data_IF_549904327122
#
_entry.id   IF_549904327122
#
_cell.length_a   1.000
_cell.length_b   1.000
_cell.length_c   1.000
_cell.angle_alpha   90.00
_cell.angle_beta   90.00
_cell.angle_gamma   90.00
#
_symmetry.space_group_name_H-M   'P 1'
#
loop_
_entity.id
_entity.type
_entity.pdbx_description
1 polymer ?
#
# COMPACT_ATOMS: atom_id res chain seq x y z
N UNK A 1 23.41 2.66 10.91
CA UNK A 1 21.72 1.93 11.29
C UNK A 1 21.20 2.89 11.98
N UNK A 2 20.60 3.74 11.99
CA UNK A 2 19.36 4.85 12.41
C UNK A 2 19.11 4.15 14.23
N UNK A 3 18.61 4.25 15.04
CA UNK A 3 18.12 3.90 16.47
C UNK A 3 16.84 3.92 16.92
N UNK A 4 16.52 5.28 16.10
CA UNK A 4 15.18 5.39 16.52
C UNK A 4 13.99 5.93 15.19
N UNK A 5 12.89 5.96 15.80
CA UNK A 5 12.23 6.06 14.33
C UNK A 5 11.88 7.60 13.82
N UNK A 6 12.60 8.41 14.62
CA UNK A 6 12.59 9.74 14.19
C UNK A 6 13.97 9.55 13.46
N UNK A 7 14.98 9.37 13.46
CA UNK A 7 16.64 9.39 12.74
C UNK A 7 15.74 8.42 11.37
N UNK A 8 15.39 7.22 11.56
CA UNK A 8 14.99 6.55 10.43
C UNK A 8 13.84 7.24 9.52
N UNK A 9 13.00 8.15 10.09
CA UNK A 9 12.15 8.63 8.99
C UNK A 9 12.67 9.98 8.40
N UNK A 10 13.72 10.66 9.35
CA UNK A 10 14.82 11.87 8.82
C UNK A 10 15.77 10.98 7.60
N UNK A 11 16.26 9.97 7.60
CA UNK A 11 16.84 9.16 6.69
C UNK A 11 16.50 8.58 5.64
N UNK A 12 14.80 8.24 5.52
CA UNK A 12 14.81 7.20 4.91
C UNK A 12 14.44 6.15 4.92
N UNK A 13 14.69 5.44 5.79
CA UNK A 13 14.70 3.83 6.64
C UNK A 13 13.26 3.41 7.29
N UNK A 14 12.62 4.49 6.99
CA UNK A 14 11.19 4.58 7.53
C UNK A 14 10.36 5.08 6.88
N UNK A 15 9.13 4.53 5.82
CA UNK A 15 8.21 5.42 5.07
C UNK A 15 6.93 5.07 5.71
N UNK A 16 6.20 5.97 6.10
CA UNK A 16 4.58 5.92 6.61
C UNK A 16 3.63 5.51 5.70
N UNK A 17 3.72 4.23 4.88
CA UNK A 17 2.79 3.98 3.57
C UNK A 17 2.69 2.97 3.72
N UNK A 18 1.77 2.19 3.66
CA UNK A 18 1.19 1.23 4.02
C UNK A 18 0.20 0.33 2.88
N UNK A 19 0.06 -1.00 2.55
CA UNK A 19 -0.77 -1.76 2.49
C UNK A 19 -2.43 -1.11 2.42
N UNK A 20 -2.83 -1.23 3.73
CA UNK A 20 -3.95 -1.10 4.24
C UNK A 20 -4.45 -0.07 4.93
N UNK A 21 -3.94 0.64 5.62
CA UNK A 21 -4.75 1.73 6.50
C UNK A 21 -3.86 2.93 6.12
N UNK A 22 -3.48 3.57 5.17
CA UNK A 22 -3.06 4.70 4.95
C UNK A 22 -4.16 5.40 4.39
N UNK A 23 -4.75 6.62 4.41
CA UNK A 23 -5.13 7.67 4.34
C UNK A 23 -5.33 8.06 2.49
N UNK A 24 -5.59 8.11 1.58
CA UNK A 24 -5.77 8.33 0.14
C UNK A 24 -5.21 9.55 -0.11
N UNK A 25 -5.51 10.51 1.29
CA UNK A 25 -5.26 12.11 1.08
C UNK A 25 -4.28 12.26 1.76
N UNK A 26 -3.11 11.26 1.99
CA UNK A 26 -1.41 11.30 2.42
C UNK A 26 -0.36 11.12 1.78
N UNK A 27 -1.07 10.25 0.57
CA UNK A 27 -0.47 9.67 -0.87
C UNK A 27 -0.84 10.86 -1.80
N UNK A 28 -1.33 11.15 -2.16
CA UNK A 28 -1.95 12.40 -3.29
C UNK A 28 -2.62 13.29 -2.72
N UNK A 29 -2.38 14.50 -3.62
CA UNK A 29 -3.38 16.08 -3.39
C UNK A 29 -4.02 16.08 -4.24
N UNK A 30 -3.95 15.88 -5.61
CA UNK A 30 -4.92 16.18 -6.84
C UNK A 30 -4.98 14.34 -7.23
N UNK A 31 -6.07 14.20 -8.13
CA UNK A 31 -5.74 13.31 -9.49
C UNK A 31 -6.40 13.85 -10.74
N UNK A 32 -6.38 13.04 -11.32
CA UNK A 32 -6.80 13.19 -12.94
C UNK A 32 -8.24 12.39 -12.85
N UNK A 33 -9.20 12.87 -13.31
CA UNK A 33 -10.79 12.43 -13.77
C UNK A 33 -11.06 12.53 -15.22
N UNK A 34 -11.56 11.51 -15.77
CA UNK A 34 -12.52 11.50 -17.42
C UNK A 34 -11.31 11.96 -18.08
N UNK A 35 -11.13 13.12 -19.00
CA UNK A 35 -10.10 13.30 -19.70
C UNK A 35 -9.06 13.89 -19.14
N UNK A 36 -8.39 13.54 -18.35
CA UNK A 36 -7.52 13.92 -17.57
C UNK A 36 -7.26 15.06 -17.09
N UNK A 37 -8.71 15.67 -16.14
CA UNK A 37 -8.97 16.50 -15.94
C UNK A 37 -8.91 16.46 -14.09
N UNK A 38 -7.38 18.08 -13.86
CA UNK A 38 -7.03 17.76 -12.43
C UNK A 38 -8.29 18.14 -11.48
N UNK A 39 -8.42 16.90 -10.30
CA UNK A 39 -9.65 17.42 -9.28
C UNK A 39 -8.16 17.19 -8.06
N UNK A 40 -8.66 18.29 -7.30
CA UNK A 40 -8.34 18.40 -5.47
C UNK A 40 -8.73 17.47 -5.41
N UNK A 41 -8.58 16.82 -4.23
CA UNK A 41 -9.02 15.94 -3.19
C UNK A 41 -8.97 16.22 -1.97
N UNK A 42 -10.06 15.68 -1.22
CA UNK A 42 -10.59 15.78 0.33
C UNK A 42 -9.57 15.21 1.09
N UNK A 43 -9.56 16.20 1.88
CA UNK A 43 -8.35 15.81 3.63
C UNK A 43 -8.96 14.81 4.44
N UNK A 44 -10.05 14.41 3.81
CA UNK A 44 -11.44 13.22 5.11
C UNK A 44 -10.68 11.80 4.61
N UNK A 45 -11.02 11.33 5.93
CA UNK A 45 -10.64 9.58 5.80
C UNK A 45 -12.24 8.79 4.90
N UNK A 46 -11.67 9.41 3.71
CA UNK A 46 -12.99 8.77 2.87
C UNK A 46 -12.95 7.42 2.21
N UNK A 47 -11.14 7.06 2.01
CA UNK A 47 -10.70 6.34 1.30
C UNK A 47 -9.39 5.64 1.83
N UNK A 48 -9.22 4.49 1.94
CA UNK A 48 -6.92 3.90 2.67
C UNK A 48 -6.99 3.17 1.70
N UNK A 49 -5.81 3.12 1.51
CA UNK A 49 -4.98 2.05 0.26
C UNK A 49 -5.27 0.97 0.71
N UNK A 50 -6.09 -0.09 1.24
CA UNK A 50 -6.92 -0.95 1.58
C UNK A 50 -7.95 -1.20 -0.17
N UNK A 51 -8.76 -0.18 -0.09
CA UNK A 51 -9.76 0.18 -1.35
C UNK A 51 -9.02 0.38 -2.70
N UNK A 52 -7.71 1.25 -2.65
CA UNK A 52 -6.92 1.43 -4.00
C UNK A 52 -6.65 -0.41 -3.92
N UNK A 53 -6.28 -1.39 -3.24
CA UNK A 53 -5.78 -2.42 -3.70
C UNK A 53 -6.72 -3.30 -3.69
N UNK A 54 -7.64 -3.14 -3.23
CA UNK A 54 -9.20 -4.15 -3.45
C UNK A 54 -9.80 -4.04 -4.57
N UNK A 55 -9.85 -2.54 -5.64
CA UNK A 55 -9.84 -2.19 -6.75
C UNK A 55 -9.32 -2.88 -7.46
N UNK A 56 -8.10 -2.53 -7.80
CA UNK A 56 -6.92 -3.17 -8.63
C UNK A 56 -6.74 -4.51 -8.44
N UNK A 57 -7.37 -5.35 -7.45
CA UNK A 57 -7.35 -6.58 -7.31
C UNK A 57 -5.79 -7.14 -6.69
N UNK A 58 -5.05 -6.16 -6.23
CA UNK A 58 -4.15 -6.55 -5.51
C UNK A 58 -4.06 -7.47 -4.13
N UNK A 59 -5.03 -7.01 -3.71
CA UNK A 59 -5.58 -7.63 -2.49
C UNK A 59 -6.81 -8.77 -2.12
N UNK A 60 -7.40 -9.14 -1.61
CA UNK A 60 -8.25 -9.79 -1.51
C UNK A 60 -9.74 -9.86 -0.32
N UNK A 61 -10.68 -9.15 -0.38
CA UNK A 61 -11.17 -8.80 0.93
C UNK A 61 -11.16 -9.63 2.26
N UNK A 62 -10.39 -10.92 2.00
CA UNK A 62 -10.27 -12.07 3.61
C UNK A 62 -8.52 -10.79 3.76
N UNK A 63 -8.30 -10.40 2.74
CA UNK A 63 -6.36 -9.43 3.41
C UNK A 63 -6.85 -8.27 3.36
N UNK A 64 -8.28 -7.44 3.45
CA UNK A 64 -8.77 -6.77 4.41
C UNK A 64 -9.18 -6.38 5.72
N UNK A 65 -8.00 -6.99 6.31
CA UNK A 65 -8.36 -7.01 7.76
C UNK A 65 -8.60 -5.96 8.87
N UNK A 66 -8.31 -4.47 8.16
CA UNK A 66 -8.27 -3.55 9.09
C UNK A 66 -10.11 -2.92 9.12
N UNK A 67 -10.79 -1.96 9.34
CA UNK A 67 -11.70 -1.47 9.50
C UNK A 67 -11.78 -0.36 7.80
N UNK A 68 -12.58 -0.93 7.36
CA UNK A 68 -13.27 -0.02 6.06
C UNK A 68 -13.61 1.14 7.15
N UNK A 69 -13.27 2.80 6.47
CA UNK A 69 -13.60 4.18 6.63
C UNK A 69 -14.80 4.35 7.11
N UNK A 70 -16.08 3.77 6.29
CA UNK A 70 -17.41 3.46 6.51
C UNK A 70 -17.93 2.53 7.51
N UNK A 71 -17.15 1.38 7.96
CA UNK A 71 -17.38 0.85 8.85
C UNK A 71 -18.59 1.17 9.66
N UNK A 72 -18.25 2.26 10.35
CA UNK A 72 -19.45 2.61 11.50
C UNK A 72 -20.98 2.73 10.53
N UNK A 73 -21.29 2.76 9.48
CA UNK A 73 -22.29 2.87 8.76
C UNK A 73 -22.94 1.20 8.62
N UNK A 74 -22.16 0.58 8.89
CA UNK A 74 -22.31 -1.32 8.42
C UNK A 74 -22.31 -1.93 9.30
N UNK A 75 -23.12 -1.83 11.05
CA UNK A 75 -23.37 -2.83 11.90
C UNK A 75 -23.64 -3.97 11.22
N UNK A 76 -22.63 -4.99 11.57
CA UNK A 76 -22.19 -6.43 11.74
C UNK A 76 -22.29 -6.72 9.93
N UNK A 77 -22.34 -6.19 9.13
CA UNK A 77 -22.02 -6.37 7.66
C UNK A 77 -20.72 -5.41 6.60
N UNK A 78 -19.75 -5.43 7.93
CA UNK A 78 -18.53 -5.31 7.26
C UNK A 78 -17.91 -5.85 6.53
N UNK A 79 -17.78 -7.07 6.69
CA UNK A 79 -16.94 -8.15 5.39
C UNK A 79 -17.91 -8.05 4.27
N UNK A 80 -19.14 -8.02 3.99
CA UNK A 80 -19.61 -7.55 3.01
C UNK A 80 -19.50 -6.27 1.98
N UNK A 81 -19.27 -5.00 2.96
CA UNK A 81 -18.73 -3.93 2.81
C UNK A 81 -17.25 -3.62 1.97
N UNK A 82 -16.28 -5.05 2.17
CA UNK A 82 -15.01 -4.83 1.89
C UNK A 82 -15.12 -5.73 0.34
N UNK A 83 -16.14 -5.34 -0.39
CA UNK A 83 -16.37 -5.56 -1.75
C UNK A 83 -15.60 -4.26 -2.66
N UNK A 84 -15.26 -4.81 -3.81
CA UNK A 84 -14.58 -3.82 -4.83
C UNK A 84 -15.59 -2.95 -5.14
N UNK A 85 -16.84 -3.35 -5.05
CA UNK A 85 -17.59 -2.29 -5.29
C UNK A 85 -17.88 -1.16 -4.24
N UNK A 86 -18.28 -1.50 -3.04
CA UNK A 86 -17.98 -0.54 -1.78
C UNK A 86 -16.71 0.09 -1.88
N UNK A 87 -15.14 -0.45 -2.27
CA UNK A 87 -14.11 0.31 -2.50
C UNK A 87 -13.94 1.25 -3.25
N UNK A 88 -14.44 1.56 -4.60
CA UNK A 88 -15.23 2.03 -5.48
C UNK A 88 -15.65 3.33 -5.28
N UNK A 89 -17.15 3.16 -4.30
CA UNK A 89 -17.61 4.46 -3.68
C UNK A 89 -16.98 5.26 -2.34
N UNK A 90 -16.49 4.16 -2.07
CA UNK A 90 -15.11 5.12 -0.82
C UNK A 90 -13.92 6.05 -1.59
N UNK A 91 -13.77 5.13 -2.84
CA UNK A 91 -12.47 6.12 -3.67
C UNK A 91 -13.18 7.61 -4.31
N UNK A 92 -14.40 7.28 -4.47
CA UNK A 92 -15.32 8.20 -5.44
C UNK A 92 -15.38 9.52 -4.69
N UNK A 93 -15.45 9.13 -3.34
CA UNK A 93 -15.83 10.25 -1.87
C UNK A 93 -14.73 11.15 -2.02
N UNK A 94 -13.40 10.65 -2.33
CA UNK A 94 -12.08 11.28 -2.16
C UNK A 94 -12.05 12.45 -2.90
N UNK A 95 -12.80 12.65 -3.70
CA UNK A 95 -13.14 13.66 -4.79
C UNK A 95 -14.89 14.41 -4.63
N UNK A 96 -15.40 14.41 -3.18
CA UNK A 96 -16.63 14.65 -2.71
C UNK A 96 -17.44 14.51 -3.65
N UNK A 97 -17.79 13.48 -4.77
CA UNK A 97 -18.64 12.72 -5.20
C UNK A 97 -18.76 11.23 -4.81
N UNK A 98 -19.59 10.91 -5.88
CA UNK A 98 -20.39 9.16 -5.33
C UNK A 98 -19.66 8.51 -7.18
N UNK A 99 -20.10 7.10 -6.68
CA UNK A 99 -20.00 6.51 -8.05
C UNK A 99 -20.62 6.44 -9.21
N UNK A 100 -21.82 6.91 -9.20
CA UNK A 100 -23.16 6.95 -10.34
C UNK A 100 -22.48 7.98 -11.14
N UNK A 101 -21.53 9.14 -10.25
CA UNK A 101 -21.17 10.28 -10.84
C UNK A 101 -19.98 10.21 -11.60
N UNK A 102 -18.94 9.93 -11.17
CA UNK A 102 -17.80 9.68 -11.81
C UNK A 102 -17.40 8.46 -12.78
N UNK A 103 -18.24 7.27 -12.24
CA UNK A 103 -18.27 5.76 -13.03
C UNK A 103 -16.95 5.21 -12.32
N UNK A 104 -17.35 3.62 -12.79
CA UNK A 104 -16.24 2.87 -12.14
C UNK A 104 -14.79 3.03 -12.69
N UNK A 105 -14.79 3.56 -14.07
CA UNK A 105 -13.31 3.71 -14.42
C UNK A 105 -12.32 4.58 -14.14
N UNK A 106 -13.33 5.83 -13.65
CA UNK A 106 -12.67 6.93 -12.84
C UNK A 106 -12.31 6.60 -11.83
N UNK A 107 -13.08 6.23 -10.68
CA UNK A 107 -12.89 5.16 -9.50
C UNK A 107 -11.36 4.19 -9.89
N UNK A 108 -11.61 3.72 -10.63
CA UNK A 108 -10.07 2.36 -10.61
C UNK A 108 -8.75 3.59 -11.12
N UNK A 109 -9.15 4.43 -12.23
CA UNK A 109 -8.26 5.46 -11.96
C UNK A 109 -7.33 6.42 -10.70
N UNK A 110 -8.30 6.61 -9.82
CA UNK A 110 -7.46 7.46 -8.46
C UNK A 110 -7.08 6.02 -8.22
N UNK A 111 -7.40 4.80 -8.01
CA UNK A 111 -6.68 3.63 -7.41
C UNK A 111 -4.94 3.45 -8.06
N UNK A 112 -5.47 3.31 -9.31
CA UNK A 112 -4.73 3.24 -9.67
C UNK A 112 -2.75 4.59 -9.54
N UNK A 113 -3.55 5.71 -9.54
CA UNK A 113 -2.76 6.77 -9.43
C UNK A 113 -2.06 6.72 -7.74
N UNK A 114 -2.74 6.17 -7.32
CA UNK A 114 -2.56 5.70 -5.51
C UNK A 114 -1.37 4.67 -5.61
N UNK A 115 -1.72 3.52 -6.26
CA UNK A 115 -0.88 3.08 -6.30
C UNK A 115 0.67 3.02 -6.88
N UNK A 116 0.59 4.36 -7.97
CA UNK A 116 1.43 4.72 -8.88
C UNK A 116 2.26 5.64 -8.05
N UNK A 117 1.64 6.20 -7.08
CA UNK A 117 2.39 7.36 -6.20
C UNK A 117 2.93 6.98 -5.17
N UNK A 118 2.41 6.00 -4.82
CA UNK A 118 3.16 4.93 -2.95
C UNK A 118 4.45 3.67 -3.74
N UNK A 119 4.48 3.56 -5.29
CA UNK A 119 5.23 3.00 -5.89
C UNK A 119 6.84 4.09 -6.22
N UNK A 120 6.50 5.27 -6.51
CA UNK A 120 7.17 6.30 -7.13
C UNK A 120 8.36 6.61 -5.45
N UNK A 121 7.02 7.06 -4.41
CA UNK A 121 6.98 7.33 -2.96
C UNK A 121 8.94 6.13 -2.94
N UNK A 122 8.37 5.45 -2.66
CA UNK A 122 9.44 3.87 -2.15
C UNK A 122 10.49 4.38 -2.95
N UNK A 123 10.60 3.90 -4.47
CA UNK A 123 11.40 4.07 -5.07
C UNK A 123 12.54 5.35 -4.79
N UNK A 124 11.89 6.59 -4.57
CA UNK A 124 12.83 7.57 -4.46
C UNK A 124 13.54 7.45 -2.83
N UNK A 125 12.77 6.44 -2.03
CA UNK A 125 13.37 6.57 -0.67
C UNK A 125 14.75 5.17 -1.05
N UNK A 126 14.39 3.62 -1.92
CA UNK A 126 15.77 2.84 -2.18
C UNK A 126 16.66 3.70 -3.18
N UNK A 127 16.70 4.59 -3.56
CA UNK A 127 17.76 5.25 -4.31
C UNK A 127 18.59 5.53 -3.51
N UNK A 128 18.10 6.46 -2.47
CA UNK A 128 19.03 7.33 -1.25
C UNK A 128 19.36 6.27 -0.52
N UNK A 129 19.22 5.35 -0.39
CA UNK A 129 19.38 3.90 0.23
C UNK A 129 20.51 3.29 -0.23
N UNK A 130 20.61 2.95 -1.57
CA UNK A 130 21.22 2.04 -2.58
C UNK A 130 22.27 3.36 -2.95
N UNK A 131 22.29 4.48 -3.00
CA UNK A 131 23.75 5.38 -2.74
C UNK A 131 24.44 5.24 -1.84
N UNK A 132 23.72 5.63 -0.84
CA UNK A 132 24.22 5.82 0.54
C UNK A 132 25.45 4.65 0.88
N UNK A 133 24.59 3.26 1.21
CA UNK A 133 24.89 1.84 1.63
C UNK A 133 25.22 0.71 0.37
N UNK A 134 25.49 1.11 -1.13
CA UNK A 134 25.79 0.18 -1.84
C UNK A 134 24.98 -0.34 -2.10
N UNK A 135 23.77 -0.66 -2.06
CA UNK A 135 22.07 -1.97 -1.52
C UNK A 135 22.63 -2.15 -3.37
N UNK A 136 22.42 -3.91 -3.38
CA UNK A 136 22.48 -4.70 -4.76
C UNK A 136 20.81 -5.09 -4.74
N UNK A 137 20.47 -5.55 -3.44
CA UNK A 137 19.24 -6.57 -3.21
C UNK A 137 18.33 -5.86 -2.40
N UNK A 138 16.78 -5.96 -2.88
CA UNK A 138 15.87 -5.73 -1.91
C UNK A 138 15.24 -6.81 -1.71
N UNK A 139 15.16 -7.62 -0.48
CA UNK A 139 14.53 -8.60 -0.06
C UNK A 139 12.85 -7.75 0.90
N UNK A 140 11.81 -8.32 0.32
CA UNK A 140 10.67 -8.19 0.31
C UNK A 140 10.15 -9.28 1.40
N UNK A 141 9.36 -8.64 2.91
CA UNK A 141 8.55 -9.43 3.11
C UNK A 141 6.97 -8.58 3.81
N UNK A 142 5.96 -9.85 4.20
CA UNK A 142 4.40 -9.10 3.98
C UNK A 142 3.75 -9.06 2.84
N UNK A 143 2.70 -8.37 2.74
CA UNK A 143 1.69 -8.09 1.91
C UNK A 143 1.80 -7.48 1.11
N UNK A 144 2.64 -7.05 1.12
CA UNK A 144 3.18 -5.51 0.09
C UNK A 144 4.19 -5.80 -1.09
N UNK A 145 4.87 -7.17 -1.10
CA UNK A 145 5.57 -7.24 -2.34
C UNK A 145 5.35 -7.00 -3.94
N UNK A 146 4.02 -6.85 -3.83
CA UNK A 146 3.99 -6.47 -5.47
C UNK A 146 4.62 -4.97 -5.69
N UNK A 147 4.29 -3.78 -4.56
CA UNK A 147 4.67 -2.32 -5.25
C UNK A 147 6.33 -2.80 -4.75
N UNK A 148 6.66 -3.35 -3.59
CA UNK A 148 8.30 -3.45 -3.93
C UNK A 148 8.91 -3.85 -4.40
N UNK A 149 8.48 -4.85 -5.51
CA UNK A 149 8.82 -5.65 -6.62
C UNK A 149 8.88 -4.43 -7.92
N UNK A 150 7.49 -3.26 -7.90
CA UNK A 150 7.69 -2.46 -8.62
C UNK A 150 8.36 -1.30 -8.43
N UNK A 151 8.64 -1.04 -7.35
CA UNK A 151 10.03 -0.37 -7.22
C UNK A 151 11.47 -0.54 -7.43
N UNK A 152 11.63 -2.21 -7.06
CA UNK A 152 12.92 -2.58 -7.34
C UNK A 152 13.05 -2.94 -8.70
N UNK A 153 12.36 -3.26 -9.94
CA UNK A 153 11.99 -3.04 -11.38
C UNK A 153 12.32 -1.74 -11.71
N UNK A 154 12.08 -0.54 -11.21
CA UNK A 154 12.26 0.74 -11.64
C UNK A 154 13.80 1.37 -11.72
N UNK A 155 14.25 0.10 -10.48
CA UNK A 155 15.72 0.81 -10.32
C UNK A 155 16.56 -0.22 -10.69
N UNK A 156 16.06 -1.24 -11.80
CA UNK A 156 17.13 -2.42 -11.89
C UNK A 156 18.02 -2.74 -10.76
N UNK A 157 17.34 -3.33 -10.08
CA UNK A 157 17.35 -3.50 -8.53
C UNK A 157 16.86 -5.52 -8.24
N UNK A 158 17.95 -6.21 -8.21
CA UNK A 158 17.75 -7.21 -7.85
C UNK A 158 16.42 -7.80 -6.56
N UNK A 159 15.61 -8.40 -6.95
CA UNK A 159 14.20 -8.36 -6.09
C UNK A 159 14.39 -9.71 -5.46
N UNK A 160 14.05 -10.17 -4.17
CA UNK A 160 13.90 -11.35 -3.37
C UNK A 160 13.03 -11.60 -2.65
N UNK A 161 11.61 -12.00 -2.94
CA UNK A 161 10.21 -11.76 -2.33
C UNK A 161 10.56 -13.17 -1.61
N UNK A 162 9.86 -12.77 -0.20
CA UNK A 162 9.99 -14.13 0.89
C UNK A 162 9.24 -14.81 0.96
N UNK A 163 7.62 -14.13 0.59
CA UNK A 163 6.48 -14.94 -0.07
C UNK A 163 6.54 -15.81 -0.86
N UNK A 164 7.71 -15.71 -1.92
CA UNK A 164 7.55 -16.99 -2.94
C UNK A 164 8.60 -17.71 -2.54
N UNK A 165 9.75 -17.57 -1.55
CA UNK A 165 10.31 -18.66 -0.36
C UNK A 165 9.62 -19.34 0.58
N UNK A 166 8.87 -18.68 1.42
CA UNK A 166 8.32 -19.83 2.23
C UNK A 166 7.06 -19.16 2.65
N UNK A 167 6.53 -19.11 1.34
CA UNK A 167 4.83 -19.14 1.13
C UNK A 167 4.27 -17.20 1.78
N UNK A 168 3.10 -17.25 1.96
CA UNK A 168 2.26 -15.84 1.80
C UNK A 168 2.32 -15.77 3.53
N UNK A 169 1.79 -17.28 3.59
CA UNK A 169 1.43 -16.95 5.77
C UNK A 169 2.80 -16.67 6.22
N UNK A 170 3.57 -17.45 6.02
CA UNK A 170 4.88 -17.17 6.69
C UNK A 170 5.34 -15.65 6.27
N UNK A 171 5.69 -15.51 5.44
CA UNK A 171 5.52 -13.68 4.99
C UNK A 171 5.54 -12.96 5.73
N UNK A 172 4.28 -12.68 5.71
CA UNK A 172 3.51 -12.05 6.81
C UNK A 172 3.24 -11.81 8.48
N UNK A 173 4.03 -13.09 8.53
CA UNK A 173 4.88 -13.40 9.89
C UNK A 173 5.79 -13.89 10.33
N UNK A 174 7.09 -13.29 9.58
CA UNK A 174 8.23 -13.37 9.07
C UNK A 174 9.00 -12.97 10.16
N UNK A 175 8.72 -12.00 11.24
CA UNK A 175 9.38 -11.64 12.62
C UNK A 175 9.72 -13.06 13.61
N UNK A 176 7.77 -13.28 13.52
CA UNK A 176 8.04 -14.69 14.32
C UNK A 176 8.99 -16.14 14.09
N UNK A 177 8.38 -16.30 12.56
CA UNK A 177 9.66 -16.96 11.46
C UNK A 177 11.15 -17.11 11.92
N UNK A 178 11.40 -15.85 11.52
CA UNK A 178 12.85 -15.35 11.86
C UNK A 178 13.49 -15.42 13.36
N UNK A 179 13.12 -15.32 14.16
CA UNK A 179 13.48 -15.23 15.74
C UNK A 179 13.36 -17.17 15.86
N UNK A 180 12.51 -17.79 15.56
CA UNK A 180 13.15 -19.32 15.40
C UNK A 180 13.47 -20.19 15.03
N UNK A 181 14.37 -19.70 13.60
CA UNK A 181 14.88 -19.79 12.80
C UNK A 181 16.52 -19.76 13.14
N UNK A 182 16.44 -18.45 14.13
CA UNK A 182 17.96 -17.51 14.61
C UNK A 182 18.21 -19.00 15.73
N UNK A 183 16.96 -19.09 16.83
CA UNK A 183 17.20 -20.01 17.84
C UNK A 183 17.59 -21.46 17.18
N UNK A 184 17.30 -21.94 16.43
CA UNK A 184 17.53 -23.14 15.83
C UNK A 184 19.14 -23.33 14.66
N UNK A 185 19.64 -22.15 14.89
CA UNK A 185 20.86 -22.39 14.36
C UNK A 185 21.99 -21.94 15.37
N UNK A 186 21.69 -21.54 16.56
CA UNK A 186 22.29 -21.57 18.24
C UNK A 186 22.65 -22.92 18.78
N UNK A 187 21.92 -23.67 18.02
CA UNK A 187 22.44 -25.16 18.83
C UNK A 187 22.79 -25.95 17.40
#
# INVERSE_FOLDING_TARGET
>A
QERTDLERLKSGELIYSGILRTNVATVLKKVEIGDNEECSISSELFAITADAYLVLGYITADDYSCESPDSYAFAGREKEEKSRISAMRRLSRVVCSDLEEIGEDSAVGIAEQVKKAQVARLAASMVRLKEKYGLEMVVSAGIGDFIVKEAADSLNTQFLSLSSIYGKKISAAFPAYSVARLLEKTF
#
